data_IF_077282107507
#
_entry.id   IF_077282107507
#
_cell.length_a   1.000
_cell.length_b   1.000
_cell.length_c   1.000
_cell.angle_alpha   90.00
_cell.angle_beta   90.00
_cell.angle_gamma   90.00
#
_symmetry.space_group_name_H-M   'P 1'
#
loop_
_entity.id
_entity.type
_entity.pdbx_description
1 polymer ?
#
# COMPACT_ATOMS: atom_id res chain seq x y z
N UNK A 1 -5.89 3.93 -44.00
CA UNK A 1 -5.11 3.91 -43.38
C UNK A 1 -4.61 3.45 -42.29
N UNK A 2 -4.84 4.25 -41.10
CA UNK A 2 -4.90 4.29 -39.71
C UNK A 2 -6.16 3.54 -38.88
N UNK A 3 -7.41 3.86 -39.60
CA UNK A 3 -8.42 2.76 -39.11
C UNK A 3 -8.19 1.24 -39.11
N UNK A 4 -7.51 1.01 -40.04
CA UNK A 4 -6.81 -0.36 -40.26
C UNK A 4 -6.11 -1.17 -39.50
N UNK A 5 -4.51 0.00 -39.85
CA UNK A 5 -3.64 0.06 -38.53
C UNK A 5 -4.35 -0.26 -36.99
N UNK A 6 -5.10 0.77 -36.83
CA UNK A 6 -5.82 0.85 -35.34
C UNK A 6 -6.65 -0.65 -35.21
N UNK A 7 -7.46 -1.37 -35.94
CA UNK A 7 -8.40 -2.64 -35.82
C UNK A 7 -7.64 -3.88 -36.53
N UNK A 8 -6.28 -3.49 -36.84
CA UNK A 8 -5.30 -4.83 -36.85
C UNK A 8 -4.69 -4.95 -35.44
N UNK A 9 -4.25 -3.82 -34.88
CA UNK A 9 -3.56 -3.83 -33.58
C UNK A 9 -4.58 -4.16 -32.25
N UNK A 10 -5.66 -3.84 -32.53
CA UNK A 10 -7.42 -4.43 -31.51
C UNK A 10 -7.06 -6.10 -31.77
N UNK A 11 -7.12 -6.52 -33.21
CA UNK A 11 -7.70 -7.84 -33.13
C UNK A 11 -6.01 -8.36 -32.74
N UNK A 12 -4.74 -7.87 -32.87
CA UNK A 12 -3.66 -8.77 -32.41
C UNK A 12 -3.72 -9.07 -30.80
N UNK A 13 -4.10 -7.93 -30.23
CA UNK A 13 -4.10 -7.81 -29.01
C UNK A 13 -5.43 -8.77 -28.26
N UNK A 14 -6.72 -8.91 -29.00
CA UNK A 14 -7.49 -9.60 -28.47
C UNK A 14 -7.14 -11.09 -28.91
N UNK A 15 -6.90 -11.66 -30.17
CA UNK A 15 -5.78 -12.99 -30.24
C UNK A 15 -4.87 -13.50 -29.21
N UNK A 16 -3.83 -12.33 -28.68
CA UNK A 16 -2.88 -12.66 -28.14
C UNK A 16 -3.55 -12.74 -26.66
N UNK A 17 -4.51 -12.37 -26.31
CA UNK A 17 -5.37 -12.00 -24.48
C UNK A 17 -6.06 -13.71 -24.83
N UNK A 18 -6.61 -14.08 -25.62
CA UNK A 18 -7.30 -15.32 -26.27
C UNK A 18 -6.54 -16.39 -26.09
N UNK A 19 -5.50 -16.10 -26.52
CA UNK A 19 -3.98 -16.98 -26.83
C UNK A 19 -3.77 -17.29 -25.15
N UNK A 20 -3.40 -16.06 -24.37
CA UNK A 20 -3.15 -16.13 -23.33
C UNK A 20 -3.86 -17.24 -22.40
N UNK A 21 -5.55 -16.47 -22.83
CA UNK A 21 -6.44 -17.20 -21.93
C UNK A 21 -6.27 -18.78 -21.84
N UNK A 22 -6.49 -19.33 -23.44
CA UNK A 22 -6.12 -20.56 -23.42
C UNK A 22 -5.03 -20.86 -22.52
N UNK A 23 -3.80 -20.72 -22.74
CA UNK A 23 -2.76 -21.18 -22.01
C UNK A 23 -3.05 -21.10 -20.79
N UNK A 24 -3.30 -19.97 -20.04
CA UNK A 24 -3.42 -19.97 -18.83
C UNK A 24 -4.45 -21.31 -18.42
N UNK A 25 -5.68 -21.52 -18.88
CA UNK A 25 -6.75 -22.33 -18.73
C UNK A 25 -6.40 -23.44 -18.52
N UNK A 26 -5.66 -23.42 -19.35
CA UNK A 26 -4.35 -24.82 -19.45
C UNK A 26 -3.71 -25.11 -17.91
N UNK A 27 -2.58 -24.11 -18.13
CA UNK A 27 -1.81 -23.83 -17.19
C UNK A 27 -2.32 -24.23 -15.61
N UNK A 28 -3.40 -23.72 -15.32
CA UNK A 28 -4.33 -23.74 -13.96
C UNK A 28 -5.04 -25.19 -14.26
N UNK A 29 -5.60 -25.52 -15.26
CA UNK A 29 -6.33 -26.89 -14.87
C UNK A 29 -4.90 -28.25 -14.63
N UNK A 30 -3.90 -27.82 -15.25
CA UNK A 30 -2.67 -28.83 -14.17
C UNK A 30 -1.63 -28.42 -13.46
N UNK A 31 -2.35 -27.09 -13.11
CA UNK A 31 -1.70 -26.43 -11.16
C UNK A 31 -2.45 -27.79 -10.64
N UNK A 32 -1.75 -28.22 -9.84
CA UNK A 32 -2.07 -28.84 -8.34
C UNK A 32 -2.26 -27.79 -6.91
N UNK A 33 -1.78 -26.78 -7.10
CA UNK A 33 -2.47 -25.77 -5.96
C UNK A 33 -2.03 -24.24 -6.47
N UNK A 34 -3.33 -23.75 -6.11
CA UNK A 34 -3.27 -22.38 -6.07
C UNK A 34 -3.92 -21.60 -4.89
N UNK A 35 -2.43 -21.00 -4.46
CA UNK A 35 -2.88 -20.01 -3.07
C UNK A 35 -2.46 -18.92 -3.72
N UNK A 36 -3.85 -17.88 -3.44
CA UNK A 36 -3.79 -16.29 -3.41
C UNK A 36 -4.09 -15.80 -2.18
N UNK A 37 -2.79 -15.44 -1.74
CA UNK A 37 -2.48 -14.38 -0.38
C UNK A 37 -2.66 -13.39 -0.56
N UNK A 38 -3.48 -12.63 0.96
CA UNK A 38 -3.62 -11.16 1.12
C UNK A 38 -3.16 -10.18 1.74
N UNK A 39 -2.26 -9.34 1.98
CA UNK A 39 -1.13 -8.62 2.73
C UNK A 39 0.24 -8.48 2.06
N UNK A 40 0.96 -8.24 1.37
CA UNK A 40 2.29 -7.65 1.53
C UNK A 40 3.51 -8.71 1.28
N UNK A 41 4.68 -8.77 0.92
CA UNK A 41 5.78 -9.32 0.36
C UNK A 41 5.68 -10.55 1.20
N UNK A 42 5.79 -11.75 0.01
CA UNK A 42 6.32 -13.09 0.57
C UNK A 42 6.52 -13.57 1.59
N UNK A 43 5.75 -13.78 3.01
CA UNK A 43 6.43 -14.30 4.09
C UNK A 43 6.82 -15.97 4.31
N UNK A 44 7.72 -15.73 4.70
CA UNK A 44 8.94 -16.53 4.56
C UNK A 44 8.13 -18.08 5.23
N UNK A 45 7.71 -17.63 6.22
CA UNK A 45 6.75 -18.62 6.65
C UNK A 45 5.81 -19.61 5.81
N UNK A 46 5.19 -18.97 4.86
CA UNK A 46 4.34 -18.72 3.87
C UNK A 46 4.83 -19.80 2.73
N UNK A 47 5.90 -19.24 2.39
CA UNK A 47 7.37 -19.68 1.59
C UNK A 47 7.62 -20.91 1.96
N UNK A 48 7.74 -21.35 3.43
CA UNK A 48 8.33 -22.71 3.85
C UNK A 48 6.97 -23.79 3.72
N UNK A 49 5.57 -22.94 4.20
CA UNK A 49 4.47 -23.96 3.93
C UNK A 49 3.93 -24.07 2.91
N UNK A 50 4.54 -23.52 1.89
CA UNK A 50 4.84 -23.94 0.25
C UNK A 50 5.93 -24.92 -0.09
N UNK A 51 6.72 -25.40 0.80
CA UNK A 51 7.94 -26.11 0.25
C UNK A 51 9.00 -25.15 0.38
N UNK A 52 9.00 -23.59 -0.31
CA UNK A 52 9.94 -22.86 -0.55
C UNK A 52 10.94 -22.56 0.90
N UNK A 53 12.30 -22.89 0.51
CA UNK A 53 13.06 -22.59 1.65
C UNK A 53 13.75 -20.95 1.69
N UNK A 54 13.59 -20.34 2.03
CA UNK A 54 14.17 -18.92 1.83
C UNK A 54 15.68 -19.22 2.84
N UNK A 55 16.88 -18.88 2.39
CA UNK A 55 18.33 -18.83 3.52
C UNK A 55 18.10 -17.68 3.96
N UNK A 56 18.17 -18.22 5.47
CA UNK A 56 18.20 -16.70 6.05
C UNK A 56 19.68 -16.36 6.26
N UNK A 57 20.06 -15.44 4.98
CA UNK A 57 21.22 -14.62 5.52
C UNK A 57 20.94 -13.39 5.99
N UNK A 58 20.81 -13.33 7.53
CA UNK A 58 20.98 -12.43 8.42
C UNK A 58 20.33 -12.56 9.76
N UNK A 59 20.96 -13.39 10.71
CA UNK A 59 20.74 -13.19 11.89
C UNK A 59 21.44 -14.15 12.92
N UNK A 60 22.34 -13.87 13.44
CA UNK A 60 22.99 -14.08 14.59
C UNK A 60 23.73 -15.54 15.04
N UNK A 61 25.05 -14.56 15.15
CA UNK A 61 26.07 -15.21 15.89
C UNK A 61 25.42 -16.42 17.08
N UNK A 62 25.93 -18.35 16.76
CA UNK A 62 25.87 -19.17 18.14
C UNK A 62 26.94 -20.08 17.61
N UNK A 63 27.76 -19.92 17.94
CA UNK A 63 28.96 -21.47 18.03
C UNK A 63 28.65 -22.72 18.61
N UNK A 64 28.74 -23.72 17.91
CA UNK A 64 28.23 -25.10 18.50
C UNK A 64 28.99 -26.43 17.40
N UNK A 65 29.93 -26.28 17.18
CA UNK A 65 30.87 -27.52 16.60
C UNK A 65 29.92 -28.74 16.44
N UNK A 66 29.48 -29.69 15.60
CA UNK A 66 30.59 -30.88 15.25
C UNK A 66 29.58 -31.49 14.33
N UNK A 67 30.36 -32.05 13.05
CA UNK A 67 30.72 -33.49 12.48
C UNK A 67 29.42 -33.79 11.75
N UNK A 68 30.65 -34.33 10.22
CA UNK A 68 30.25 -35.42 9.49
C UNK A 68 29.47 -35.93 8.22
N UNK A 69 30.23 -35.58 7.15
CA UNK A 69 30.13 -36.63 6.12
C UNK A 69 28.94 -37.62 5.65
N UNK A 70 28.82 -37.40 3.86
CA UNK A 70 28.76 -38.14 3.30
C UNK A 70 27.97 -38.41 2.49
N UNK A 71 28.63 -37.85 0.98
CA UNK A 71 28.22 -38.21 -0.23
C UNK A 71 26.98 -39.62 0.00
N UNK A 72 25.90 -39.72 -1.06
CA UNK A 72 25.87 -40.36 -2.28
C UNK A 72 24.91 -39.90 -3.57
N UNK A 73 25.72 -40.23 -4.40
CA UNK A 73 24.98 -39.91 -5.69
C UNK A 73 23.33 -41.09 -5.70
N UNK A 74 22.38 -40.41 -5.60
CA UNK A 74 21.38 -41.58 -6.36
C UNK A 74 20.63 -40.88 -7.48
N UNK A 75 20.90 -41.74 -8.54
CA UNK A 75 19.97 -41.62 -9.70
C UNK A 75 18.78 -41.89 -9.97
N UNK A 76 17.59 -40.95 -10.17
CA UNK A 76 16.89 -40.92 -10.12
C UNK A 76 16.25 -40.94 -11.79
N UNK A 77 15.93 -42.27 -11.95
CA UNK A 77 15.41 -42.81 -13.26
C UNK A 77 14.01 -41.93 -13.59
N UNK A 78 13.81 -41.01 -15.19
CA UNK A 78 12.72 -39.90 -15.27
C UNK A 78 11.69 -41.37 -15.87
N UNK A 79 10.69 -41.81 -15.44
CA UNK A 79 9.60 -42.18 -16.64
C UNK A 79 9.24 -40.97 -17.16
N UNK A 80 9.28 -41.22 -18.51
CA UNK A 80 8.48 -40.20 -19.50
C UNK A 80 7.15 -40.71 -19.97
N UNK A 81 5.95 -39.85 -19.58
CA UNK A 81 4.99 -40.47 -19.93
C UNK A 81 4.71 -38.78 -21.21
N UNK A 82 4.12 -39.25 -21.91
CA UNK A 82 4.39 -38.29 -23.16
C UNK A 82 2.99 -37.00 -23.33
N UNK A 83 3.37 -36.09 -23.27
CA UNK A 83 2.93 -34.54 -23.80
C UNK A 83 3.87 -34.56 -24.53
N UNK A 84 3.33 -33.90 -25.42
CA UNK A 84 3.80 -32.82 -27.07
C UNK A 84 4.78 -32.22 -26.35
N UNK A 85 5.97 -32.19 -27.04
CA UNK A 85 6.93 -31.14 -26.54
C UNK A 85 6.18 -29.58 -26.88
N UNK A 86 5.80 -28.52 -25.66
CA UNK A 86 5.14 -27.47 -25.70
C UNK A 86 6.52 -26.28 -26.52
N UNK A 87 5.56 -25.57 -27.78
CA UNK A 87 6.41 -25.07 -28.96
C UNK A 87 7.45 -24.07 -27.87
N UNK A 88 8.17 -23.75 -28.72
CA UNK A 88 9.55 -23.02 -27.95
C UNK A 88 8.63 -21.67 -27.47
N UNK A 89 8.70 -21.39 -26.13
CA UNK A 89 8.11 -19.42 -25.87
C UNK A 89 8.18 -18.78 -26.81
N UNK A 90 7.40 -17.30 -26.58
CA UNK A 90 6.91 -16.47 -27.56
C UNK A 90 8.04 -16.06 -28.53
N UNK A 91 9.18 -16.30 -27.49
CA UNK A 91 10.75 -15.76 -28.09
C UNK A 91 11.41 -16.35 -28.60
N UNK A 92 10.89 -17.87 -29.39
CA UNK A 92 11.98 -18.92 -29.44
C UNK A 92 12.58 -19.84 -28.74
N UNK A 93 13.15 -19.33 -27.32
CA UNK A 93 13.49 -20.04 -26.59
C UNK A 93 13.23 -21.11 -26.04
N UNK A 94 13.75 -22.11 -25.63
CA UNK A 94 13.63 -23.64 -25.23
C UNK A 94 12.74 -23.03 -23.36
N UNK A 95 11.22 -23.72 -23.75
CA UNK A 95 10.92 -23.10 -22.38
C UNK A 95 11.46 -23.31 -20.92
N UNK A 96 11.40 -23.19 -19.67
CA UNK A 96 11.58 -22.74 -18.31
C UNK A 96 11.09 -23.80 -17.98
N UNK A 97 12.08 -24.69 -17.60
CA UNK A 97 11.66 -25.90 -16.63
C UNK A 97 11.33 -25.44 -14.81
N UNK A 98 10.11 -24.84 -14.70
CA UNK A 98 10.61 -24.25 -13.50
C UNK A 98 8.84 -25.02 -12.89
N UNK A 99 9.16 -25.73 -11.88
CA UNK A 99 7.40 -26.26 -11.31
C UNK A 99 6.69 -25.56 -10.31
N UNK A 100 7.34 -24.18 -10.06
CA UNK A 100 6.48 -23.30 -8.81
C UNK A 100 7.25 -22.46 -9.66
N UNK A 101 5.66 -21.42 -9.75
CA UNK A 101 5.84 -20.06 -10.02
C UNK A 101 5.13 -19.25 -8.93
N UNK A 102 5.91 -18.20 -8.46
CA UNK A 102 5.71 -16.74 -7.23
C UNK A 102 5.33 -15.83 -7.98
N UNK A 103 4.09 -14.73 -8.10
CA UNK A 103 4.04 -13.66 -8.23
C UNK A 103 3.85 -13.20 -7.09
N UNK A 104 4.92 -12.05 -6.74
CA UNK A 104 4.96 -11.06 -5.67
C UNK A 104 3.75 -9.64 -6.36
N UNK A 105 2.87 -9.09 -5.88
CA UNK A 105 2.12 -7.45 -5.82
C UNK A 105 1.19 -8.25 -7.73
N UNK A 106 0.83 -9.12 -7.02
CA UNK A 106 0.15 -9.49 -8.30
C UNK A 106 -0.84 -9.03 -8.80
N UNK A 107 -1.63 -8.16 -7.93
CA UNK A 107 -2.87 -7.04 -7.76
C UNK A 107 -2.09 -5.83 -8.28
N UNK A 108 -0.93 -5.21 -8.77
CA UNK A 108 -0.69 -4.74 -9.55
C UNK A 108 -0.22 -4.47 -11.24
N UNK A 109 -0.47 -5.72 -11.57
CA UNK A 109 -0.16 -6.25 -12.64
C UNK A 109 -1.38 -6.56 -13.40
N UNK A 110 -1.69 -6.42 -14.91
CA UNK A 110 -2.86 -6.48 -16.00
C UNK A 110 -2.71 -7.95 -15.92
N UNK A 111 -3.68 -8.75 -15.95
CA UNK A 111 -3.79 -10.10 -15.84
C UNK A 111 -2.86 -10.54 -17.33
N UNK A 112 -2.79 -9.88 -18.67
CA UNK A 112 -1.72 -10.84 -19.40
C UNK A 112 -0.41 -10.65 -18.96
N UNK A 113 0.16 -9.74 -18.22
CA UNK A 113 1.49 -9.56 -17.48
C UNK A 113 1.58 -11.00 -16.30
N UNK A 114 0.89 -11.29 -15.32
CA UNK A 114 0.28 -12.15 -14.23
C UNK A 114 0.65 -13.56 -15.41
N UNK A 115 0.48 -13.50 -16.34
CA UNK A 115 0.53 -14.98 -17.67
C UNK A 115 1.84 -15.52 -17.65
N UNK A 116 2.49 -14.43 -18.30
CA UNK A 116 4.09 -14.39 -18.49
C UNK A 116 4.59 -15.28 -18.17
N UNK A 117 5.29 -15.43 -16.92
CA UNK A 117 5.72 -16.73 -16.22
C UNK A 117 5.19 -17.83 -16.53
N UNK A 118 4.08 -18.07 -15.98
CA UNK A 118 3.42 -19.17 -16.31
C UNK A 118 3.21 -19.88 -17.73
N UNK A 119 3.15 -19.10 -18.47
CA UNK A 119 3.29 -19.58 -20.20
C UNK A 119 4.88 -19.83 -20.69
N UNK A 120 5.77 -19.38 -19.58
CA UNK A 120 7.16 -19.34 -19.61
C UNK A 120 7.61 -20.65 -19.35
N UNK A 121 6.87 -21.16 -18.78
CA UNK A 121 7.23 -22.52 -18.44
C UNK A 121 6.22 -23.86 -19.05
N UNK A 122 6.92 -24.81 -18.91
CA UNK A 122 6.36 -26.22 -19.81
C UNK A 122 6.10 -27.48 -18.27
N UNK A 123 6.28 -27.04 -17.29
CA UNK A 123 6.65 -27.70 -16.08
C UNK A 123 5.81 -27.50 -14.77
N UNK A 124 4.95 -26.15 -15.24
CA UNK A 124 4.59 -25.48 -13.90
C UNK A 124 3.25 -26.39 -13.03
N UNK A 125 3.41 -26.63 -11.65
CA UNK A 125 3.10 -27.45 -11.06
C UNK A 125 2.14 -26.67 -9.91
N UNK A 126 2.54 -25.44 -9.65
CA UNK A 126 2.32 -24.90 -8.31
C UNK A 126 2.67 -23.35 -8.52
N UNK A 127 1.15 -22.84 -8.38
CA UNK A 127 1.13 -20.79 -8.83
C UNK A 127 1.00 -20.61 -7.68
N UNK A 128 1.75 -19.55 -7.09
CA UNK A 128 1.25 -18.68 -5.96
C UNK A 128 1.71 -17.02 -6.46
N UNK A 129 0.19 -16.65 -6.50
CA UNK A 129 0.12 -15.24 -6.16
C UNK A 129 -0.28 -14.52 -5.33
N UNK A 130 0.61 -13.42 -4.45
CA UNK A 130 0.55 -12.70 -3.37
C UNK A 130 0.28 -11.41 -3.77
N UNK A 131 -0.49 -10.62 -3.07
CA UNK A 131 -1.01 -9.29 -3.57
C UNK A 131 -2.14 -9.09 -2.51
N UNK A 132 -2.42 -7.55 -2.79
CA UNK A 132 -3.84 -6.96 -2.10
C UNK A 132 -4.66 -6.42 -3.21
N UNK A 133 -5.71 -7.24 -2.85
CA UNK A 133 -7.35 -6.76 -3.70
C UNK A 133 -7.57 -5.15 -3.26
N UNK A 134 -6.89 -5.21 -2.25
CA UNK A 134 -8.30 -3.78 -1.48
C UNK A 134 -6.82 -2.74 -1.51
N UNK A 135 -5.48 -2.74 -2.42
CA UNK A 135 -4.54 -1.70 -2.78
C UNK A 135 -4.79 -1.65 -4.11
N UNK A 136 -3.80 -1.11 -4.77
CA UNK A 136 -3.86 -0.23 -6.05
C UNK A 136 -4.22 -1.41 -7.05
N UNK A 137 -4.73 -1.21 -8.19
CA UNK A 137 -5.09 -1.91 -9.18
C UNK A 137 -3.67 -2.00 -10.12
N UNK A 138 -3.97 -2.38 -11.58
CA UNK A 138 -3.22 -2.08 -12.49
C UNK A 138 -3.66 -1.17 -13.35
N UNK A 139 -2.29 -0.22 -13.28
CA UNK A 139 -2.42 1.21 -14.22
C UNK A 139 -2.59 0.85 -15.82
N UNK A 140 -3.81 0.94 -16.05
CA UNK A 140 -4.15 1.01 -17.54
C UNK A 140 -4.33 2.79 -18.47
N UNK A 141 -3.77 2.95 -18.77
CA UNK A 141 -3.43 4.07 -19.66
C UNK A 141 -4.63 4.48 -20.60
N UNK A 142 -5.38 3.48 -20.97
CA UNK A 142 -6.31 3.58 -22.01
C UNK A 142 -7.99 3.55 -20.98
N UNK A 143 -7.87 3.40 -20.13
CA UNK A 143 -8.48 3.02 -19.18
C UNK A 143 -8.37 3.93 -17.23
N UNK A 144 -8.75 5.47 -17.43
CA UNK A 144 -8.38 5.74 -16.25
C UNK A 144 -9.49 6.13 -15.03
N UNK A 145 -10.17 5.19 -15.72
CA UNK A 145 -11.79 4.53 -14.63
C UNK A 145 -11.16 3.25 -13.76
N UNK A 146 -10.62 2.87 -14.22
CA UNK A 146 -9.92 1.76 -13.49
C UNK A 146 -11.16 0.26 -13.14
N UNK A 147 -12.05 0.77 -14.26
CA UNK A 147 -13.54 -0.26 -14.05
C UNK A 147 -13.46 -1.11 -15.47
N UNK A 148 -12.54 -1.53 -16.63
CA UNK A 148 -12.41 -1.82 -17.16
C UNK A 148 -11.65 -3.58 -17.30
N UNK A 149 -11.97 -4.25 -18.32
CA UNK A 149 -11.23 -6.02 -17.42
C UNK A 149 -9.75 -5.99 -17.57
N UNK A 150 -9.03 -4.58 -18.00
CA UNK A 150 -7.31 -5.04 -17.83
C UNK A 150 -7.18 -4.38 -16.49
N UNK A 151 -7.86 -3.39 -15.97
CA UNK A 151 -7.53 -3.06 -14.92
C UNK A 151 -8.42 -4.36 -13.44
N UNK A 152 -8.30 -5.52 -13.77
CA UNK A 152 -8.93 -6.82 -13.12
C UNK A 152 -7.50 -7.15 -12.94
N UNK A 153 -7.03 -7.60 -12.29
CA UNK A 153 -5.45 -8.52 -11.97
C UNK A 153 -5.88 -9.43 -12.10
N UNK A 154 -5.25 -10.78 -12.36
CA UNK A 154 -5.43 -11.96 -12.23
C UNK A 154 -5.96 -12.68 -11.51
N UNK A 155 -4.89 -12.56 -9.70
CA UNK A 155 -5.27 -12.55 -8.63
C UNK A 155 -6.73 -12.18 -8.28
N UNK A 156 -6.61 -11.03 -8.67
CA UNK A 156 -7.84 -10.36 -7.84
C UNK A 156 -9.15 -10.97 -8.65
N UNK A 157 -9.60 -11.43 -9.89
CA UNK A 157 -10.19 -12.26 -10.79
C UNK A 157 -10.58 -13.79 -10.03
N UNK A 158 -9.39 -14.48 -9.77
CA UNK A 158 -9.35 -16.12 -9.25
C UNK A 158 -10.01 -16.02 -7.75
N UNK A 159 -9.39 -14.63 -6.98
CA UNK A 159 -9.80 -14.39 -5.40
C UNK A 159 -11.55 -14.64 -5.42
N UNK A 160 -11.93 -13.53 -6.61
CA UNK A 160 -13.60 -13.43 -6.35
C UNK A 160 -14.27 -14.90 -6.99
N UNK A 161 -14.18 -15.66 -8.34
CA UNK A 161 -14.41 -16.47 -8.67
C UNK A 161 -13.95 -18.16 -8.13
N UNK A 162 -12.80 -18.31 -7.55
CA UNK A 162 -12.39 -19.81 -6.91
C UNK A 162 -13.28 -20.14 -5.03
N UNK A 163 -13.64 -20.96 -5.15
CA UNK A 163 -14.25 -21.51 -3.87
C UNK A 163 -13.31 -21.09 -2.48
N UNK A 164 -13.77 -20.62 -1.29
CA UNK A 164 -12.79 -20.73 -0.41
C UNK A 164 -12.01 -21.81 0.03
N UNK A 165 -10.37 -21.30 0.27
CA UNK A 165 -9.27 -22.41 -0.33
C UNK A 165 -9.41 -23.43 1.33
N UNK A 166 -9.23 -24.75 0.97
CA UNK A 166 -8.92 -25.50 2.11
C UNK A 166 -8.04 -25.04 3.19
N UNK A 167 -8.07 -24.81 4.24
CA UNK A 167 -6.99 -24.31 5.13
C UNK A 167 -6.09 -24.90 5.62
N UNK A 168 -4.76 -25.03 5.01
CA UNK A 168 -3.87 -25.98 6.19
C UNK A 168 -2.84 -25.03 6.59
N UNK A 169 -3.25 -25.68 8.21
CA UNK A 169 -3.04 -24.68 9.04
C UNK A 169 -1.49 -23.68 9.45
N UNK A 170 -2.02 -22.72 8.94
CA UNK A 170 -0.71 -22.16 9.53
C UNK A 170 -0.81 -21.84 11.15
N UNK A 171 0.02 -21.94 12.05
CA UNK A 171 0.24 -22.28 13.34
C UNK A 171 -0.54 -21.17 13.87
N UNK A 172 -1.26 -21.30 14.46
CA UNK A 172 -1.84 -20.45 15.13
C UNK A 172 -1.25 -19.34 15.74
N UNK A 173 -1.33 -18.31 15.49
CA UNK A 173 -0.22 -17.23 16.06
C UNK A 173 -0.98 -16.71 17.56
N UNK A 174 -0.53 -17.32 18.60
CA UNK A 174 -0.92 -16.97 19.93
C UNK A 174 -1.14 -15.63 20.97
N UNK A 175 0.34 -14.69 20.02
CA UNK A 175 0.49 -13.49 20.33
C UNK A 175 -1.09 -12.72 20.92
N UNK A 176 -0.64 -12.32 22.00
CA UNK A 176 -1.93 -11.52 22.34
C UNK A 176 -2.27 -10.12 21.31
N UNK A 177 -3.92 -10.20 21.31
CA UNK A 177 -4.15 -9.34 20.08
C UNK A 177 -4.77 -7.63 20.81
N UNK A 178 -4.54 -6.71 20.24
CA UNK A 178 -5.16 -5.39 20.49
C UNK A 178 -6.40 -5.57 19.63
N UNK A 179 -7.39 -5.06 20.46
CA UNK A 179 -8.58 -5.03 20.15
C UNK A 179 -9.42 -3.30 20.33
N UNK A 180 -8.61 -2.89 21.51
CA UNK A 180 -9.16 -1.26 21.50
C UNK A 180 -9.56 -0.49 20.85
N UNK A 181 -8.63 -0.24 19.61
CA UNK A 181 -9.00 0.96 18.71
C UNK A 181 -9.99 0.09 17.63
N UNK A 182 -9.78 -1.01 17.50
CA UNK A 182 -10.40 -1.82 16.18
C UNK A 182 -12.05 -1.76 16.51
N UNK A 183 -12.49 -1.72 17.59
CA UNK A 183 -13.61 -2.41 18.68
C UNK A 183 -14.07 -1.09 19.17
N UNK A 184 -13.64 0.11 19.12
CA UNK A 184 -13.87 1.25 19.30
C UNK A 184 -15.19 1.71 19.03
N UNK A 185 -16.56 2.57 19.46
CA UNK A 185 -17.38 2.96 18.89
C UNK A 185 -16.99 4.15 17.70
N UNK A 186 -15.85 5.39 17.33
CA UNK A 186 -15.89 5.86 16.65
C UNK A 186 -15.09 4.68 15.29
N UNK A 187 -14.83 3.61 15.06
CA UNK A 187 -14.38 2.71 14.21
C UNK A 187 -15.60 1.87 13.42
N UNK A 188 -16.53 2.03 14.57
CA UNK A 188 -18.17 1.39 14.24
C UNK A 188 -18.88 2.04 13.84
N UNK A 189 -18.61 2.91 13.92
CA UNK A 189 -19.48 4.64 13.33
C UNK A 189 -19.36 4.44 11.68
N UNK A 190 -17.27 4.89 11.41
CA UNK A 190 -17.12 4.92 10.48
C UNK A 190 -17.15 3.94 9.19
N UNK A 191 -17.22 2.57 9.88
CA UNK A 191 -18.09 1.38 8.54
C UNK A 191 -19.19 1.43 8.57
N UNK A 192 -20.26 1.81 9.36
CA UNK A 192 -21.65 1.84 9.02
C UNK A 192 -21.55 3.15 8.46
N UNK A 193 -20.97 4.28 7.94
CA UNK A 193 -21.38 5.00 7.73
C UNK A 193 -20.79 4.93 6.15
N UNK A 194 -19.52 3.78 5.63
CA UNK A 194 -19.02 3.86 4.29
C UNK A 194 -20.18 2.58 3.55
N UNK A 195 -20.68 1.50 4.93
CA UNK A 195 -21.64 0.39 4.17
C UNK A 195 -22.92 1.09 3.74
N UNK A 196 -23.69 2.20 4.73
CA UNK A 196 -25.11 2.28 4.73
C UNK A 196 -25.41 3.81 3.29
N UNK A 197 -24.74 4.80 3.38
CA UNK A 197 -24.39 5.56 2.17
C UNK A 197 -24.40 5.15 1.12
N UNK A 198 -24.02 3.75 0.90
CA UNK A 198 -23.83 3.02 -0.72
C UNK A 198 -25.21 3.26 -1.58
N UNK A 199 -26.37 2.49 -0.38
CA UNK A 199 -27.68 2.47 -0.56
C UNK A 199 -28.29 3.33 -0.78
N UNK A 200 -28.07 4.63 -1.12
CA UNK A 200 -28.88 5.62 -0.78
C UNK A 200 -28.85 6.67 -1.91
N UNK A 201 -28.34 6.60 -3.35
CA UNK A 201 -28.22 7.10 -4.71
C UNK A 201 -29.07 5.79 -5.82
N UNK A 202 -30.27 5.82 -5.93
CA UNK A 202 -31.04 5.01 -6.71
C UNK A 202 -31.38 6.10 -7.90
N UNK A 203 -30.15 6.21 -8.17
CA UNK A 203 -30.35 6.87 -9.94
C UNK A 203 -29.04 6.62 -10.92
N UNK A 204 -29.57 6.13 -11.92
CA UNK A 204 -28.40 5.95 -13.13
C UNK A 204 -27.88 4.83 -12.76
N UNK A 205 -28.80 3.67 -13.82
CA UNK A 205 -27.81 1.83 -14.05
C UNK A 205 -26.52 2.34 -14.20
N UNK A 206 -25.76 1.60 -13.75
CA UNK A 206 -24.69 0.86 -13.61
C UNK A 206 -24.24 -0.37 -12.57
N UNK A 207 -24.16 -1.35 -12.46
CA UNK A 207 -24.99 -2.40 -11.20
C UNK A 207 -23.49 -2.90 -10.73
N UNK A 208 -23.92 -3.21 -9.81
CA UNK A 208 -23.91 -4.42 -8.41
C UNK A 208 -22.53 -5.07 -8.22
N UNK A 209 -21.40 -4.51 -8.47
CA UNK A 209 -20.11 -4.69 -8.11
C UNK A 209 -19.50 -4.01 -6.89
N UNK A 210 -19.53 -2.94 -6.61
CA UNK A 210 -18.80 -2.29 -5.51
C UNK A 210 -19.07 -1.95 -3.89
N UNK A 211 -19.84 -3.40 -3.94
CA UNK A 211 -20.85 -3.09 -2.57
C UNK A 211 -20.77 -4.66 -1.77
N UNK A 212 -19.67 -5.24 -1.99
CA UNK A 212 -19.64 -6.76 -1.64
C UNK A 212 -18.34 -6.27 -0.38
N UNK A 213 -18.50 -6.96 0.92
CA UNK A 213 -17.46 -6.99 2.18
C UNK A 213 -16.75 -8.00 1.37
N UNK A 214 -15.21 -7.59 1.43
CA UNK A 214 -13.67 -7.98 1.36
C UNK A 214 -14.25 -10.10 1.99
N UNK A 215 -14.74 -10.27 2.09
CA UNK A 215 -15.54 -11.42 2.41
C UNK A 215 -15.64 -12.18 1.59
N UNK A 216 -16.85 -11.83 1.09
CA UNK A 216 -17.77 -12.04 -0.04
C UNK A 216 -17.18 -11.63 -1.35
N UNK A 217 -16.13 -10.74 -1.52
CA UNK A 217 -15.31 -10.48 -2.83
C UNK A 217 -14.28 -10.99 -2.84
N UNK A 218 -13.40 -11.75 -1.88
CA UNK A 218 -12.37 -12.03 -2.41
C UNK A 218 -12.26 -13.47 -1.60
N UNK A 219 -13.62 -14.31 -1.40
CA UNK A 219 -13.80 -15.68 -0.20
C UNK A 219 -12.66 -16.79 -0.88
N UNK A 220 -12.39 -16.42 -2.46
CA UNK A 220 -11.04 -17.88 -2.77
C UNK A 220 -9.66 -17.39 -2.66
N UNK A 221 -9.90 -16.72 -1.71
CA UNK A 221 -7.55 -15.89 -1.57
C UNK A 221 -7.62 -16.56 0.62
N UNK A 222 -6.85 -16.88 0.48
CA UNK A 222 -6.27 -16.61 1.78
C UNK A 222 -5.88 -15.38 2.58
N UNK A 223 -5.97 -14.71 3.44
CA UNK A 223 -5.78 -13.50 4.27
C UNK A 223 -4.83 -13.86 5.31
N UNK A 224 -3.64 -13.36 5.07
CA UNK A 224 -2.88 -13.18 5.91
C UNK A 224 -3.13 -12.42 7.32
N UNK A 225 -4.38 -12.67 8.35
CA UNK A 225 -4.90 -12.05 9.22
C UNK A 225 -4.01 -11.27 9.89
N UNK A 226 -2.62 -11.21 10.60
CA UNK A 226 -2.33 -10.49 11.39
C UNK A 226 -1.29 -9.65 10.56
N UNK A 227 -1.11 -8.60 10.98
CA UNK A 227 -0.21 -7.56 10.66
C UNK A 227 0.82 -7.32 11.23
N UNK A 228 1.79 -6.74 11.54
CA UNK A 228 3.26 -6.61 12.17
C UNK A 228 3.99 -5.14 11.90
N UNK A 229 3.37 -4.31 10.86
CA UNK A 229 4.02 -2.97 10.58
C UNK A 229 3.64 -2.07 11.54
N UNK A 230 2.07 -1.98 11.42
CA UNK A 230 1.26 -0.55 11.93
C UNK A 230 1.19 -0.77 13.31
N UNK A 231 1.41 0.29 13.63
CA UNK A 231 1.04 0.53 15.29
C UNK A 231 -0.60 0.28 15.34
N UNK A 232 -0.91 -0.51 16.48
CA UNK A 232 -2.54 -0.76 16.54
C UNK A 232 -3.48 0.01 16.28
N UNK A 233 -3.65 0.93 16.03
CA UNK A 233 -4.24 2.27 16.35
C UNK A 233 -4.51 2.67 14.80
N UNK A 234 -2.77 2.62 14.32
CA UNK A 234 -3.28 3.65 12.47
C UNK A 234 -3.95 2.08 11.98
N UNK A 235 -3.48 0.83 12.62
CA UNK A 235 -3.98 -0.63 11.62
C UNK A 235 -5.98 -0.39 11.46
N UNK A 236 -6.17 0.15 12.83
CA UNK A 236 -7.71 0.30 13.23
C UNK A 236 -8.51 0.61 11.93
N UNK A 237 -8.54 1.78 11.52
CA UNK A 237 -9.60 2.54 10.43
C UNK A 237 -9.33 1.52 9.12
N UNK A 238 -8.15 1.30 8.79
CA UNK A 238 -8.15 0.09 7.64
C UNK A 238 -8.57 -1.16 7.49
N UNK A 239 -8.25 -1.44 8.64
CA UNK A 239 -9.19 -2.88 8.73
C UNK A 239 -10.23 -2.99 8.96
N UNK A 240 -11.22 -2.02 9.30
CA UNK A 240 -12.41 -1.88 10.07
C UNK A 240 -12.89 -1.93 8.61
N UNK A 241 -12.42 -0.77 7.93
CA UNK A 241 -13.19 -0.08 6.72
C UNK A 241 -12.78 -0.53 5.20
N UNK A 242 -11.23 -1.53 5.27
CA UNK A 242 -11.27 -1.96 3.53
C UNK A 242 -11.19 -3.65 4.08
N UNK A 243 -11.11 -3.92 5.02
CA UNK A 243 -10.90 -5.18 5.23
C UNK A 243 -11.75 -6.24 6.66
N UNK A 244 -12.72 -5.46 6.44
CA UNK A 244 -13.99 -5.96 7.14
C UNK A 244 -13.54 -6.31 8.97
N UNK A 245 -12.84 -5.47 9.31
CA UNK A 245 -12.30 -6.20 10.69
C UNK A 245 -11.45 -7.30 10.57
N UNK A 246 -11.49 -7.88 9.69
CA UNK A 246 -9.90 -9.16 9.87
C UNK A 246 -8.64 -8.97 10.22
N UNK A 247 -8.11 -8.08 10.15
CA UNK A 247 -6.80 -7.57 10.20
C UNK A 247 -6.38 -7.39 11.71
N UNK A 248 -5.76 -7.97 12.35
CA UNK A 248 -5.15 -8.17 13.62
C UNK A 248 -4.11 -7.93 14.25
N UNK A 249 -3.60 -7.21 14.98
CA UNK A 249 -2.48 -6.57 15.62
C UNK A 249 -1.92 -7.10 16.88
N UNK A 250 -1.05 -7.57 17.13
CA UNK A 250 -0.29 -7.71 18.28
C UNK A 250 0.18 -6.83 19.08
N UNK A 251 -0.49 -6.79 20.69
CA UNK A 251 -0.28 -5.72 21.45
C UNK A 251 0.74 -5.29 21.28
N UNK A 252 1.99 -5.61 21.46
CA UNK A 252 3.12 -5.66 21.67
C UNK A 252 3.56 -4.61 20.81
N UNK A 253 2.90 -4.13 19.45
CA UNK A 253 3.36 -3.27 18.90
C UNK A 253 2.77 -1.49 18.95
N UNK A 254 1.95 -1.38 20.52
CA UNK A 254 1.42 -0.52 20.96
C UNK A 254 2.48 0.53 21.18
N UNK A 255 3.79 -0.24 22.30
CA UNK A 255 4.79 -0.09 22.97
C UNK A 255 5.94 -0.18 21.85
N UNK A 256 6.42 -0.85 20.55
CA UNK A 256 7.66 -1.19 19.95
C UNK A 256 7.50 0.15 19.01
N UNK A 257 6.01 0.54 18.75
CA UNK A 257 5.77 1.98 17.74
C UNK A 257 5.21 2.99 18.43
N UNK A 258 5.94 3.74 19.11
CA UNK A 258 5.46 4.84 19.49
C UNK A 258 5.23 5.82 18.59
N UNK A 259 4.08 6.80 18.90
CA UNK A 259 4.51 8.06 18.34
C UNK A 259 5.32 9.38 18.71
N UNK A 260 6.14 10.05 17.63
CA UNK A 260 6.73 10.77 18.32
C UNK A 260 6.70 11.48 19.08
N UNK A 261 7.25 11.70 20.25
CA UNK A 261 6.87 11.99 21.60
C UNK A 261 7.20 13.77 21.12
N UNK A 262 7.93 14.29 20.38
CA UNK A 262 7.60 15.44 19.84
C UNK A 262 5.85 16.12 19.45
N UNK A 263 5.76 15.63 18.50
CA UNK A 263 4.59 15.83 18.04
C UNK A 263 3.21 15.38 18.99
N UNK A 264 3.39 14.30 19.80
CA UNK A 264 2.19 14.03 20.65
C UNK A 264 2.33 15.19 21.65
N UNK A 265 3.17 16.14 22.24
CA UNK A 265 2.67 17.50 22.59
C UNK A 265 2.11 18.43 21.90
N UNK A 266 2.20 18.51 21.00
CA UNK A 266 1.64 19.63 19.91
C UNK A 266 0.34 18.90 19.46
N UNK A 267 0.82 18.05 18.91
CA UNK A 267 -0.77 16.97 18.52
C UNK A 267 -1.61 15.78 19.75
N UNK A 268 -2.43 16.83 20.05
CA UNK A 268 -3.23 16.06 21.05
C UNK A 268 -3.55 15.07 20.65
N UNK A 269 -4.36 13.77 21.54
CA UNK A 269 -4.82 12.71 20.67
C UNK A 269 -5.68 11.97 21.77
N UNK A 270 -7.16 11.58 22.11
CA UNK A 270 -8.23 10.91 23.14
C UNK A 270 -7.21 9.82 22.55
N UNK A 271 -7.15 9.02 24.12
CA UNK A 271 -6.51 7.53 24.17
C UNK A 271 -4.64 7.49 24.24
N UNK A 272 -4.31 6.64 24.85
CA UNK A 272 -2.73 6.42 25.00
C UNK A 272 -2.12 5.99 23.78
N UNK A 273 -1.48 6.71 23.99
CA UNK A 273 -0.39 6.13 22.74
C UNK A 273 -0.78 5.80 21.07
N UNK A 274 -1.67 7.07 21.06
CA UNK A 274 -2.03 7.13 19.59
C UNK A 274 -1.38 7.31 18.39
N UNK A 275 -0.75 6.79 17.43
CA UNK A 275 -0.26 6.91 16.05
C UNK A 275 -0.86 7.69 14.94
N UNK A 276 -2.03 8.35 15.28
CA UNK A 276 -2.87 9.12 13.72
C UNK A 276 -2.76 10.40 14.34
N UNK A 277 -2.62 11.28 13.40
CA UNK A 277 -3.20 12.39 13.58
C UNK A 277 -3.86 12.97 11.93
N UNK A 278 -4.33 14.10 12.29
CA UNK A 278 -4.95 15.08 11.54
C UNK A 278 -4.78 16.40 11.70
N UNK A 279 -4.35 16.84 10.80
CA UNK A 279 -4.48 18.34 10.64
C UNK A 279 -5.05 19.32 9.50
N UNK A 280 -5.84 20.14 9.99
CA UNK A 280 -6.94 20.62 9.21
C UNK A 280 -6.24 22.00 8.68
N UNK A 281 -6.25 21.75 7.57
CA UNK A 281 -5.51 22.77 6.95
C UNK A 281 -6.76 23.22 5.64
N UNK A 282 -7.91 24.26 6.45
CA UNK A 282 -9.26 24.15 6.29
C UNK A 282 -9.00 26.09 5.32
N UNK A 283 -10.05 26.15 4.94
CA UNK A 283 -10.44 27.44 4.28
C UNK A 283 -11.03 27.53 2.82
N UNK A 284 -10.99 25.97 1.99
CA UNK A 284 -11.65 25.39 1.29
C UNK A 284 -11.14 26.57 -0.21
N UNK A 285 -9.88 26.84 -0.34
CA UNK A 285 -9.30 27.62 -1.58
C UNK A 285 -7.64 27.51 -1.40
N UNK A 286 -7.58 26.61 -0.87
CA UNK A 286 -6.12 26.70 -0.54
C UNK A 286 -5.46 25.86 -1.83
N UNK A 287 -5.48 25.17 -2.52
CA UNK A 287 -5.65 24.39 -4.01
C UNK A 287 -5.07 25.52 -5.25
N UNK A 288 -3.96 25.22 -5.41
CA UNK A 288 -3.86 25.81 -7.08
C UNK A 288 -3.35 25.00 -8.43
N UNK A 289 -3.60 24.98 -9.07
CA UNK A 289 -3.36 23.83 -10.54
C UNK A 289 -1.58 24.37 -10.57
N UNK A 290 -0.88 23.12 -10.64
CA UNK A 290 0.38 22.94 -10.96
C UNK A 290 0.64 23.72 -12.47
N UNK A 291 1.72 24.46 -12.70
CA UNK A 291 2.22 24.41 -14.15
C UNK A 291 3.00 23.14 -14.63
N UNK A 292 3.02 22.78 -15.94
CA UNK A 292 3.36 22.23 -16.71
C UNK A 292 4.80 21.71 -15.86
N UNK A 293 4.96 20.68 -15.18
CA UNK A 293 6.20 20.13 -14.38
C UNK A 293 7.08 19.88 -16.07
N UNK A 294 8.27 20.39 -15.95
CA UNK A 294 8.97 20.10 -17.37
C UNK A 294 9.25 19.13 -17.73
N UNK A 295 8.86 18.91 -18.92
CA UNK A 295 9.13 17.84 -19.53
C UNK A 295 10.19 18.67 -20.58
N UNK A 296 11.82 18.15 -20.46
CA UNK A 296 13.07 18.02 -21.29
C UNK A 296 12.26 18.16 -22.25
N UNK A 297 12.78 19.06 -23.00
CA UNK A 297 12.75 19.32 -24.64
C UNK A 297 13.66 18.57 -25.44
N UNK A 298 13.11 17.00 -25.21
CA UNK A 298 13.61 16.38 -26.79
C UNK A 298 12.39 15.07 -27.05
N UNK A 299 11.39 15.67 -27.56
CA UNK A 299 10.68 14.68 -28.39
C UNK A 299 9.79 15.74 -28.96
N UNK A 300 9.55 14.79 -30.62
CA UNK A 300 9.06 15.67 -31.81
C UNK A 300 7.64 16.17 -31.36
N UNK A 301 6.90 17.25 -31.46
CA UNK A 301 5.88 17.40 -31.78
C UNK A 301 4.74 16.84 -32.23
N UNK A 302 3.68 16.72 -30.81
CA UNK A 302 2.42 16.17 -31.53
C UNK A 302 1.41 16.72 -31.47
N UNK A 303 0.12 17.45 -32.03
CA UNK A 303 -0.40 18.82 -32.22
C UNK A 303 -1.33 18.49 -30.43
N UNK A 304 -1.93 19.61 -30.42
CA UNK A 304 -2.40 19.94 -29.15
C UNK A 304 -3.90 19.91 -29.28
N UNK A 305 -4.47 18.69 -28.71
CA UNK A 305 -5.41 18.54 -28.79
C UNK A 305 -5.98 17.01 -27.56
N UNK A 306 -6.62 17.83 -26.69
CA UNK A 306 -7.22 17.69 -25.58
C UNK A 306 -6.96 17.09 -24.65
N UNK A 307 -6.03 17.77 -23.77
CA UNK A 307 -5.89 17.29 -21.66
C UNK A 307 -6.96 17.42 -21.15
N UNK A 308 -7.37 16.44 -20.44
CA UNK A 308 -8.59 16.67 -20.31
C UNK A 308 -8.41 16.96 -18.39
N UNK A 309 -9.19 18.02 -17.90
CA UNK A 309 -9.04 18.75 -16.92
C UNK A 309 -8.69 18.39 -15.51
N UNK A 310 -8.46 16.30 -15.52
CA UNK A 310 -8.31 15.31 -14.72
C UNK A 310 -7.12 15.14 -14.61
N UNK A 311 -6.62 15.71 -15.72
CA UNK A 311 -4.98 15.48 -15.45
C UNK A 311 -3.94 16.44 -15.37
N UNK A 312 -5.18 17.44 -14.60
CA UNK A 312 -3.47 18.52 -13.86
C UNK A 312 -3.32 18.07 -12.64
N UNK A 313 -2.33 18.35 -12.38
CA UNK A 313 -1.33 18.24 -11.27
C UNK A 313 -1.78 19.68 -10.56
N UNK A 314 -1.68 19.02 -8.92
CA UNK A 314 -2.21 20.70 -8.10
C UNK A 314 -1.53 20.53 -6.84
N UNK A 315 -1.08 21.92 -6.45
CA UNK A 315 -0.45 22.16 -4.80
C UNK A 315 -1.31 23.24 -4.35
N UNK A 316 -0.81 23.02 -2.78
CA UNK A 316 -1.32 23.46 -2.18
C UNK A 316 0.33 23.98 -0.87
N UNK A 317 0.19 25.21 -0.65
CA UNK A 317 1.44 25.92 -0.11
C UNK A 317 1.24 25.92 0.96
N UNK A 318 0.53 26.00 1.98
CA UNK A 318 -0.13 26.13 3.23
C UNK A 318 0.11 25.01 3.96
N UNK A 319 -0.64 23.61 3.00
CA UNK A 319 -0.35 22.20 3.86
C UNK A 319 0.99 21.57 3.57
N UNK A 320 2.25 22.08 2.68
CA UNK A 320 3.61 22.45 2.37
C UNK A 320 4.05 23.17 3.69
N UNK A 321 3.81 24.43 3.86
CA UNK A 321 4.50 24.83 4.82
C UNK A 321 4.50 24.33 6.27
N UNK A 322 2.54 23.89 6.40
CA UNK A 322 2.82 23.22 7.54
C UNK A 322 3.58 21.93 7.57
N UNK A 323 3.76 20.97 6.60
CA UNK A 323 4.79 19.80 6.56
C UNK A 323 6.10 19.85 7.13
N UNK A 324 6.55 21.23 6.29
CA UNK A 324 8.20 21.92 6.56
C UNK A 324 8.32 21.90 7.85
N UNK A 325 7.17 23.00 8.74
CA UNK A 325 6.95 23.00 10.29
C UNK A 325 6.92 22.16 11.02
N UNK A 326 6.12 20.96 10.45
CA UNK A 326 6.48 19.52 11.76
C UNK A 326 7.64 18.97 11.21
N UNK A 327 8.16 18.66 10.02
CA UNK A 327 9.74 18.33 10.06
C UNK A 327 10.59 19.26 11.04
N UNK A 328 10.80 20.81 10.96
CA UNK A 328 11.67 21.37 11.26
C UNK A 328 11.59 20.94 13.24
N UNK A 329 10.16 21.14 14.04
CA UNK A 329 10.18 20.13 15.05
C UNK A 329 10.43 19.65 15.51
N UNK A 330 10.13 18.39 14.20
CA UNK A 330 10.66 16.53 14.51
C UNK A 330 12.60 16.80 15.04
N UNK A 331 12.64 17.79 14.15
CA UNK A 331 14.50 17.61 14.35
C UNK A 331 14.96 18.59 15.88
N UNK A 332 14.56 19.47 15.89
CA UNK A 332 14.74 20.74 16.71
C UNK A 332 14.64 19.70 18.29
N UNK A 333 13.96 18.97 18.44
CA UNK A 333 13.66 17.73 20.31
C UNK A 333 15.07 17.18 20.33
N UNK A 334 15.51 16.60 19.02
CA UNK A 334 16.97 15.80 18.92
C UNK A 334 18.09 16.64 19.35
N UNK A 335 18.20 18.11 19.23
CA UNK A 335 19.14 18.41 19.45
C UNK A 335 19.11 18.80 20.88
N UNK A 336 17.85 19.10 21.49
CA UNK A 336 17.45 19.53 23.57
C UNK A 336 18.14 18.17 24.17
N UNK A 337 17.34 17.03 23.45
CA UNK A 337 17.78 15.69 23.64
C UNK A 337 19.19 15.16 24.44
N UNK A 338 20.21 15.96 23.62
CA UNK A 338 21.26 15.05 23.78
C UNK A 338 22.39 16.08 24.29
N UNK A 339 22.10 17.49 24.92
CA UNK A 339 22.77 18.16 25.99
C UNK A 339 22.33 18.13 27.29
N UNK A 340 21.43 16.86 27.63
CA UNK A 340 21.54 16.55 29.20
C UNK A 340 21.66 15.13 29.17
N UNK A 341 23.00 14.40 29.96
CA UNK A 341 23.46 13.72 30.82
C UNK A 341 24.50 13.10 30.92
N UNK A 342 25.98 14.05 31.17
CA UNK A 342 26.70 13.05 31.46
C UNK A 342 26.27 13.68 33.24
N UNK A 343 25.57 12.36 33.38
CA UNK A 343 25.64 12.92 35.20
C UNK A 343 25.01 11.30 35.74
N UNK A 344 26.00 10.68 36.56
CA UNK A 344 26.01 9.22 37.27
C UNK A 344 25.03 8.88 38.44
N UNK A 345 24.61 7.72 38.62
CA UNK A 345 23.78 7.26 39.80
C UNK A 345 22.65 7.85 40.26
N UNK A 346 21.28 7.02 39.08
CA UNK A 346 20.46 6.53 39.92
C UNK A 346 19.79 5.24 38.98
N UNK A 347 19.37 4.20 39.74
CA UNK A 347 18.58 2.89 39.11
C UNK A 347 17.23 2.99 39.36
N UNK A 348 16.31 3.65 38.52
CA UNK A 348 14.76 3.39 38.55
C UNK A 348 13.95 4.44 37.74
N UNK A 349 13.39 3.73 37.34
CA UNK A 349 12.30 3.82 35.61
C UNK A 349 13.22 4.11 34.78
N UNK A 350 13.32 3.03 33.92
CA UNK A 350 13.79 3.25 32.21
C UNK A 350 12.29 3.35 31.99
N UNK A 351 11.98 4.66 31.77
CA UNK A 351 11.12 5.28 30.58
C UNK A 351 11.37 5.01 29.86
N UNK A 352 10.73 3.70 28.60
CA UNK A 352 11.60 4.25 26.94
C UNK A 352 11.51 5.24 26.18
N UNK A 353 12.96 5.35 25.96
CA UNK A 353 13.24 6.64 24.60
C UNK A 353 11.92 5.99 23.90
N UNK A 354 11.57 7.28 23.65
CA UNK A 354 10.29 7.53 22.64
C UNK A 354 11.19 7.86 20.95
N UNK A 355 11.51 6.11 20.50
CA UNK A 355 12.22 6.32 19.53
C UNK A 355 12.18 7.84 18.51
N UNK A 356 13.28 8.27 18.47
CA UNK A 356 12.67 9.76 17.27
C UNK A 356 13.01 8.71 15.84
N UNK A 357 11.75 8.61 14.84
CA UNK A 357 11.45 8.35 13.81
C UNK A 357 13.00 8.74 13.04
N UNK A 358 13.71 7.54 12.50
CA UNK A 358 15.13 7.68 11.87
C UNK A 358 14.12 7.44 9.82
N UNK A 359 13.14 7.03 9.86
CA UNK A 359 12.24 6.71 8.81
C UNK A 359 11.40 7.75 8.25
N UNK A 360 10.99 8.97 7.75
CA UNK A 360 10.10 9.97 7.37
C UNK A 360 9.43 9.40 5.78
N UNK A 361 8.47 9.34 5.48
CA UNK A 361 7.99 9.59 4.42
C UNK A 361 6.71 10.43 4.07
N UNK A 362 6.99 11.20 2.80
CA UNK A 362 6.03 12.41 2.81
C UNK A 362 5.63 11.90 1.16
N UNK A 363 4.06 11.54 1.67
CA UNK A 363 3.14 11.37 0.43
C UNK A 363 2.22 11.99 0.15
N UNK A 364 1.72 12.14 -1.26
CA UNK A 364 1.16 12.87 -1.96
C UNK A 364 0.41 12.63 -3.29
N UNK A 365 -0.99 12.77 -3.23
CA UNK A 365 -1.23 12.25 -4.82
C UNK A 365 -0.86 13.14 -5.96
N UNK A 366 -0.52 14.24 -5.73
CA UNK A 366 -0.41 15.11 -6.78
C UNK A 366 1.29 15.51 -7.18
N UNK A 367 1.96 15.50 -8.46
CA UNK A 367 3.57 15.61 -8.95
C UNK A 367 3.70 16.86 -8.56
N UNK A 368 2.63 17.75 -8.53
CA UNK A 368 3.56 19.64 -8.32
C UNK A 368 3.71 19.66 -6.91
N UNK A 369 2.33 19.04 -5.67
CA UNK A 369 2.80 19.12 -4.81
C UNK A 369 4.43 18.48 -3.90
N UNK A 370 4.69 17.14 -4.83
CA UNK A 370 5.96 16.25 -4.94
C UNK A 370 6.99 17.35 -4.99
N UNK A 371 7.04 18.59 -6.51
CA UNK A 371 8.23 18.83 -6.17
C UNK A 371 8.00 20.24 -5.56
N UNK A 372 7.16 20.28 -5.18
CA UNK A 372 7.09 21.79 -3.96
C UNK A 372 7.59 21.87 -2.75
N UNK A 373 7.12 20.37 -2.07
CA UNK A 373 7.42 20.06 -0.86
C UNK A 373 9.29 19.22 -1.10
N UNK A 374 9.76 18.96 -1.96
CA UNK A 374 11.27 18.75 -2.26
C UNK A 374 11.75 20.11 -2.47
N UNK A 375 11.03 21.05 -3.28
CA UNK A 375 11.71 22.50 -3.51
C UNK A 375 11.93 23.21 -1.90
N UNK A 376 10.99 23.15 -1.17
CA UNK A 376 10.92 23.82 0.03
C UNK A 376 11.95 23.41 1.01
N UNK A 377 12.15 21.63 1.26
CA UNK A 377 12.76 20.88 2.20
C UNK A 377 14.26 21.40 2.07
N UNK A 378 14.57 21.63 0.13
CA UNK A 378 15.74 21.90 -0.33
C UNK A 378 16.39 23.46 -0.18
N UNK A 379 15.44 24.13 -0.23
CA UNK A 379 15.64 25.67 -0.03
C UNK A 379 15.48 26.19 1.31
N UNK A 380 15.19 25.74 1.72
CA UNK A 380 14.99 25.85 3.91
C UNK A 380 16.23 26.08 4.30
N UNK A 381 17.08 26.67 4.73
CA UNK A 381 18.43 26.95 5.42
C UNK A 381 18.28 26.13 7.05
N UNK A 382 16.74 27.10 7.60
CA UNK A 382 16.90 25.95 9.31
C UNK A 382 16.94 24.41 8.66
N UNK A 383 16.14 24.12 7.89
CA UNK A 383 15.37 22.90 7.79
C UNK A 383 16.79 22.22 7.61
N UNK A 384 17.31 22.49 6.80
CA UNK A 384 19.02 21.83 5.97
C UNK A 384 19.81 21.63 7.38
N UNK A 385 20.27 23.07 8.56
CA UNK A 385 21.13 22.89 9.05
C UNK A 385 20.65 21.74 10.08
N UNK A 386 18.93 21.90 10.44
CA UNK A 386 18.81 20.71 11.46
C UNK A 386 18.82 19.60 10.86
N UNK A 387 18.92 19.08 10.11
CA UNK A 387 18.92 17.74 9.19
C UNK A 387 19.89 17.25 9.42
N UNK A 388 21.46 18.31 9.01
CA UNK A 388 22.60 18.42 9.20
C UNK A 388 23.11 17.40 10.28
N UNK A 389 22.48 18.16 11.23
CA UNK A 389 22.82 18.46 12.62
C UNK A 389 22.15 16.82 13.19
N UNK A 390 20.98 16.59 12.93
CA UNK A 390 19.92 15.30 12.99
C UNK A 390 19.91 14.57 11.98
N UNK A 391 20.47 13.96 11.17
CA UNK A 391 19.66 13.51 10.35
C UNK A 391 18.72 12.39 9.99
N UNK A 392 17.81 12.64 9.46
CA UNK A 392 16.42 11.98 9.40
C UNK A 392 16.64 11.41 7.23
N UNK A 393 16.08 10.24 7.21
CA UNK A 393 15.93 9.76 5.58
C UNK A 393 14.75 10.18 5.44
N UNK A 394 14.62 11.02 4.77
CA UNK A 394 13.27 11.82 4.40
C UNK A 394 12.79 11.52 2.58
N UNK A 395 11.66 10.78 2.67
CA UNK A 395 11.59 10.70 0.87
C UNK A 395 10.05 11.61 0.63
N UNK A 396 10.18 11.76 -0.37
CA UNK A 396 9.09 12.74 -1.16
C UNK A 396 8.64 12.00 -1.96
N UNK A 397 7.16 11.37 -2.29
CA UNK A 397 6.94 10.67 -3.58
C UNK A 397 4.75 10.80 -3.61
N UNK A 398 4.81 10.45 -4.38
CA UNK A 398 3.27 10.19 -5.05
C UNK A 398 3.33 8.73 -4.45
N UNK A 399 1.96 8.93 -4.28
CA UNK A 399 0.96 7.44 -3.54
C UNK A 399 1.63 6.20 -4.27
N UNK A 400 1.72 6.44 -5.81
CA UNK A 400 1.46 5.26 -6.40
C UNK A 400 3.30 4.82 -6.90
N UNK A 401 3.56 5.86 -6.47
CA UNK A 401 5.14 5.21 -6.22
C UNK A 401 5.68 4.51 -4.93
N UNK A 402 5.20 5.22 -3.60
CA UNK A 402 4.99 4.98 -2.62
C UNK A 402 5.03 3.51 -2.30
N UNK A 403 4.05 2.66 -3.19
CA UNK A 403 3.29 1.16 -2.64
C UNK A 403 4.93 0.29 -2.55
N UNK A 404 4.70 -1.03 -1.68
CA UNK A 404 5.10 -1.81 -1.18
C UNK A 404 6.95 -1.12 -0.06
N UNK A 405 6.67 0.38 -0.05
CA UNK A 405 7.37 0.95 0.69
C UNK A 405 7.07 1.19 2.74
N UNK A 406 7.65 1.52 3.54
CA UNK A 406 7.39 2.07 4.46
C UNK A 406 8.41 2.57 5.58
N UNK A 407 7.47 3.35 6.18
CA UNK A 407 8.27 4.32 6.76
C UNK A 407 8.13 4.61 8.54
N UNK A 408 8.80 4.51 9.51
CA UNK A 408 8.37 5.14 10.87
C UNK A 408 7.43 6.05 11.26
N UNK A 409 7.60 7.01 10.52
CA UNK A 409 6.45 8.45 10.06
C UNK A 409 6.37 8.35 8.74
N UNK A 410 4.88 8.94 8.30
CA UNK A 410 3.84 8.86 7.21
C UNK A 410 3.77 10.16 7.26
N UNK A 411 3.99 11.22 6.74
CA UNK A 411 2.96 12.73 6.30
C UNK A 411 2.35 12.59 5.11
N UNK A 412 0.96 12.92 5.20
CA UNK A 412 0.24 12.50 3.64
C UNK A 412 -0.77 14.07 4.06
N UNK A 413 -0.40 14.71 2.53
CA UNK A 413 -0.64 15.35 2.21
C UNK A 413 -1.48 15.41 1.13
N UNK A 414 -3.05 15.80 1.56
CA UNK A 414 -4.22 15.64 0.71
C UNK A 414 -4.56 16.66 -0.39
N UNK A 415 -3.91 17.80 0.08
CA UNK A 415 -3.52 18.97 -1.23
C UNK A 415 -4.89 19.37 -1.50
N UNK A 416 -6.22 18.84 -1.97
CA UNK A 416 -7.19 19.41 -2.19
C UNK A 416 -8.08 20.14 -1.36
N UNK A 417 -8.75 21.58 -1.52
CA UNK A 417 -9.00 22.02 -0.64
C UNK A 417 -10.08 23.11 -1.70
N UNK A 418 -11.08 22.82 -1.61
CA UNK A 418 -11.84 23.80 -2.76
C UNK A 418 -13.46 23.98 -1.81
N UNK A 419 -14.05 25.06 -2.55
CA UNK A 419 -15.97 25.02 -1.65
C UNK A 419 -16.52 24.00 -2.98
N UNK A 420 -16.20 23.54 -3.81
CA UNK A 420 -16.86 22.23 -4.28
C UNK A 420 -16.76 20.22 -3.77
N UNK A 421 -15.83 20.60 -2.57
CA UNK A 421 -15.48 18.80 -2.62
C UNK A 421 -15.22 18.22 -4.05
N UNK A 422 -14.31 18.72 -4.75
CA UNK A 422 -13.71 18.01 -5.79
C UNK A 422 -12.47 16.91 -5.50
N UNK A 423 -12.15 16.22 -4.86
CA UNK A 423 -10.83 16.29 -4.37
C UNK A 423 -10.47 14.98 -5.43
N UNK A 424 -10.74 15.04 -6.89
CA UNK A 424 -9.45 13.86 -7.73
C UNK A 424 -9.46 12.38 -7.40
N UNK A 425 -8.34 12.41 -7.42
CA UNK A 425 -7.56 11.11 -7.60
C UNK A 425 -7.34 10.92 -5.86
N UNK A 426 -7.90 11.26 -5.18
CA UNK A 426 -8.37 10.97 -3.72
C UNK A 426 -9.82 10.23 -3.92
N UNK A 427 -10.29 10.30 -4.43
CA UNK A 427 -11.78 9.03 -4.77
C UNK A 427 -11.55 7.99 -4.69
N UNK A 428 -10.55 7.58 -5.27
CA UNK A 428 -9.75 5.93 -5.04
C UNK A 428 -9.64 5.50 -3.33
N UNK A 429 -10.70 5.14 -2.82
CA UNK A 429 -10.30 4.45 -1.54
C UNK A 429 -9.07 3.36 -1.49
N UNK A 430 -8.78 2.41 -2.73
CA UNK A 430 -7.49 1.85 -2.81
C UNK A 430 -6.42 2.94 -2.48
N UNK A 431 -6.30 4.09 -2.92
CA UNK A 431 -5.05 5.18 -2.70
C UNK A 431 -4.79 5.40 -1.16
N UNK A 432 -6.46 5.93 -0.87
CA UNK A 432 -6.31 6.17 0.54
C UNK A 432 -6.01 5.09 1.45
N UNK A 433 -6.07 3.81 1.23
CA UNK A 433 -5.48 2.74 1.99
C UNK A 433 -4.06 2.39 1.92
N UNK A 434 -3.56 2.69 0.39
CA UNK A 434 -2.10 2.08 0.49
C UNK A 434 -1.50 3.80 1.21
N UNK A 435 -2.00 4.81 0.82
CA UNK A 435 -1.37 6.56 2.07
C UNK A 435 -1.83 6.03 3.79
N UNK A 436 -2.59 5.49 3.73
CA UNK A 436 -2.51 5.34 5.47
C UNK A 436 -1.84 4.08 5.85
N UNK A 437 -1.58 2.99 5.16
CA UNK A 437 -0.90 1.40 5.54
C UNK A 437 0.57 1.70 5.58
N UNK A 438 0.93 2.98 5.36
CA UNK A 438 2.69 2.78 5.11
C UNK A 438 3.55 3.08 6.24
N UNK A 439 3.06 3.64 7.11
CA UNK A 439 3.78 3.74 8.68
C UNK A 439 3.62 3.21 9.27
N UNK A 440 4.66 2.66 9.97
CA UNK A 440 5.03 1.93 11.35
C UNK A 440 4.60 2.30 13.01
N UNK A 441 4.92 3.73 13.29
CA UNK A 441 4.98 4.23 14.62
C UNK A 441 4.18 5.41 14.60
N UNK A 442 4.14 6.00 13.28
CA UNK A 442 3.34 7.33 13.26
C UNK A 442 2.54 8.15 11.81
N UNK A 443 1.50 7.95 11.60
CA UNK A 443 0.51 8.79 10.36
C UNK A 443 0.30 10.26 10.47
N UNK A 444 0.38 11.36 10.09
CA UNK A 444 -0.15 12.65 10.23
C UNK A 444 -0.45 12.77 8.49
N UNK A 445 -1.51 13.11 8.91
CA UNK A 445 -2.63 13.88 7.51
C UNK A 445 -2.75 15.08 7.61
N UNK A 446 -2.20 15.80 6.67
CA UNK A 446 -2.93 17.25 5.91
C UNK A 446 -3.46 17.40 4.76
N UNK A 447 -5.17 18.16 5.62
CA UNK A 447 -5.67 18.57 4.48
C UNK A 447 -6.67 19.22 4.70
N UNK A 448 -7.88 19.33 4.21
CA UNK A 448 -9.07 20.20 3.86
C UNK A 448 -10.19 19.45 4.77
N UNK A 449 -10.71 19.03 5.52
CA UNK A 449 -11.22 18.42 6.33
C UNK A 449 -13.07 18.55 5.61
N UNK A 450 -13.57 19.56 5.62
CA UNK A 450 -14.54 19.77 4.37
C UNK A 450 -14.68 19.27 3.53
N UNK A 451 -13.52 19.69 2.73
CA UNK A 451 -12.83 19.61 1.38
C UNK A 451 -13.42 18.04 0.98
N UNK A 452 -12.34 16.97 1.90
CA UNK A 452 -12.70 15.79 1.98
C UNK A 452 -13.62 14.71 2.25
N UNK A 453 -14.32 15.15 3.33
CA UNK A 453 -15.64 14.94 3.78
C UNK A 453 -16.87 15.25 2.19
N UNK A 454 -16.92 16.60 1.89
CA UNK A 454 -18.11 16.54 0.54
C UNK A 454 -17.62 15.58 -0.77
N UNK A 455 -16.23 15.36 -0.18
CA UNK A 455 -15.52 14.80 -1.46
C UNK A 455 -15.74 12.93 -1.70
N UNK A 456 -15.82 12.41 -0.90
CA UNK A 456 -16.20 10.75 -0.68
C UNK A 456 -16.40 10.37 0.38
N UNK A 457 -17.43 9.61 0.62
CA UNK A 457 -17.71 8.49 1.76
C UNK A 457 -16.69 7.51 2.52
N UNK A 458 -15.54 7.74 2.00
CA UNK A 458 -14.54 7.41 3.23
C UNK A 458 -13.41 8.13 3.71
N UNK A 459 -13.28 9.57 2.84
CA UNK A 459 -12.69 10.46 3.47
C UNK A 459 -13.39 11.20 4.73
N UNK A 460 -14.69 10.92 4.80
CA UNK A 460 -15.68 11.44 5.65
C UNK A 460 -15.73 10.53 6.58
N UNK A 461 -15.48 9.53 6.36
CA UNK A 461 -15.60 8.31 7.90
C UNK A 461 -14.14 8.76 7.98
N UNK A 462 -13.76 8.89 7.75
CA UNK A 462 -11.93 9.31 8.41
C UNK A 462 -12.06 10.26 8.86
N UNK A 463 -12.34 11.02 8.73
CA UNK A 463 -12.53 12.66 9.04
C UNK A 463 -13.22 12.61 10.35
N UNK A 464 -14.57 11.81 10.13
CA UNK A 464 -15.21 11.92 11.62
C UNK A 464 -14.56 11.40 12.73
N UNK A 465 -13.88 9.82 12.11
CA UNK A 465 -13.49 8.83 12.85
C UNK A 465 -12.10 9.96 13.73
N UNK A 466 -11.16 10.58 13.01
CA UNK A 466 -10.63 11.54 13.53
C UNK A 466 -10.74 11.99 14.59
N UNK A 467 -11.87 13.19 14.48
CA UNK A 467 -12.58 13.56 15.36
C UNK A 467 -13.13 13.21 16.64
N UNK A 468 -13.57 11.83 16.32
CA UNK A 468 -14.64 11.29 17.68
C UNK A 468 -13.36 10.53 18.54
N UNK A 469 -12.07 10.42 17.84
CA UNK A 469 -10.89 10.07 18.60
C UNK A 469 -9.93 11.16 19.43
N UNK A 470 -10.26 12.21 18.67
CA UNK A 470 -9.87 13.43 19.63
C UNK A 470 -8.32 14.34 18.53
N UNK A 471 -8.13 13.06 18.15
CA UNK A 471 -6.46 13.37 16.93
C UNK A 471 -6.68 14.08 15.93
N UNK A 472 -7.51 15.02 15.00
CA UNK A 472 -7.77 16.32 14.80
C UNK A 472 -7.79 17.44 15.39
N UNK A 473 -6.66 18.32 14.66
CA UNK A 473 -6.52 19.40 15.11
C UNK A 473 -6.37 20.38 14.05
N UNK A 474 -6.87 21.47 14.07
CA UNK A 474 -6.83 22.75 12.86
C UNK A 474 -5.00 23.03 12.73
N UNK A 475 -5.13 23.76 11.88
CA UNK A 475 -3.38 23.79 11.64
C UNK A 475 -3.45 25.18 12.26
N UNK A 476 -2.22 25.65 12.67
CA UNK A 476 -1.49 27.18 13.56
C UNK A 476 -2.04 27.49 14.77
N UNK A 477 -3.03 25.81 15.01
CA UNK A 477 -2.53 26.20 16.79
C UNK A 477 -0.75 26.13 17.56
N UNK A 478 -0.67 27.93 17.78
CA UNK A 478 0.58 27.54 19.05
C UNK A 478 0.29 27.28 20.20
#
# INVERSE_FOLDING_TARGET
GMRNKREVATNAVKASIEACNVAATKAFREADVIVSTSVGAADPRLLAACGIVVDDDDAIEDDGRLRGQQNTKAKRRSNKAGGAPRRNAPDGLPPLSTPFVVVDEACQSVEPANLIPVVSTDSCRSLVLLGDPCQLPPTVKSDPSGRGPLSVSLMSRLASSLPSPVIVTARTDKAPKEEYYLDSLPTKQAVSLVKYRGKGKRGGGGGGEEERSYRKRYSGSLLLSVQYRMHPSISAFPSAVFYDGLLSTPSTLASLRPFPRVLSERLPAEGFGMGVRFINVGGRNNERRGGEVGRSSSSMASSPSTLRAEDASYLNNAEADEILRLLKDLLREREEGQEGGAAEDSPSASASSAAHPSSIGIVTPYASQVALIRRLVSEDEEFRSLNSRNPASIEVKSVDAYQGRERDLIVFSAVRSNRQGRIGFLKDWRRMNVALTRARSGLVVFGDLETLRDGDRHWEAFGNWCESVGCATDAGFD
#
